data_IF_081238506798
#
_entry.id   IF_081238506798
#
_cell.length_a   1.000
_cell.length_b   1.000
_cell.length_c   1.000
_cell.angle_alpha   90.00
_cell.angle_beta   90.00
_cell.angle_gamma   90.00
#
_symmetry.space_group_name_H-M   'P 1'
#
loop_
_entity.id
_entity.type
_entity.pdbx_description
1 polymer ?
#
# COMPACT_ATOMS: atom_id res chain seq x y z
N UNK A 1 -7.23 -11.60 15.45
CA UNK A 1 -7.75 -12.62 13.83
C UNK A 1 -7.28 -12.12 12.87
N UNK A 2 -7.42 -12.89 11.91
CA UNK A 2 -7.15 -12.63 10.05
C UNK A 2 -8.61 -12.02 10.02
N UNK A 3 -8.13 -11.06 9.00
CA UNK A 3 -9.86 -10.28 8.58
C UNK A 3 -9.54 -9.97 7.12
N UNK A 4 -10.56 -10.41 5.80
CA UNK A 4 -10.32 -10.30 4.97
C UNK A 4 -11.58 -8.86 3.74
N UNK A 5 -11.28 -8.06 3.21
CA UNK A 5 -12.50 -7.32 2.40
C UNK A 5 -12.00 -7.14 1.37
N UNK A 6 -12.75 -7.25 0.16
CA UNK A 6 -12.43 -7.24 -1.08
C UNK A 6 -13.03 -5.97 -1.36
N UNK A 7 -12.04 -5.57 -1.95
CA UNK A 7 -11.91 -4.16 -2.81
C UNK A 7 -11.64 -4.71 -4.51
N UNK A 8 -12.21 -2.74 -5.25
CA UNK A 8 -12.27 -3.25 -6.76
C UNK A 8 -10.60 -3.75 -7.09
N UNK A 9 -10.04 -3.40 -6.49
CA UNK A 9 -7.93 -3.65 -6.68
C UNK A 9 -7.74 -5.11 -6.22
N UNK A 10 -8.49 -5.77 -5.48
CA UNK A 10 -8.33 -7.24 -4.85
C UNK A 10 -8.82 -7.38 -3.63
N UNK A 11 -8.28 -8.23 -3.10
CA UNK A 11 -8.76 -8.61 -1.72
C UNK A 11 -7.76 -8.63 -0.43
N UNK A 12 -8.04 -7.71 0.46
CA UNK A 12 -6.78 -7.34 1.44
C UNK A 12 -6.83 -8.20 2.61
N UNK A 13 -5.72 -8.60 3.50
CA UNK A 13 -5.86 -9.44 4.42
C UNK A 13 -4.83 -9.03 5.13
N UNK A 14 -6.05 -8.63 6.61
CA UNK A 14 -5.64 -7.64 7.91
C UNK A 14 -5.56 -8.22 8.97
N UNK A 15 -4.93 -7.23 10.02
CA UNK A 15 -4.84 -7.79 11.30
C UNK A 15 -5.98 -7.05 12.50
N UNK A 16 -6.74 -8.24 12.90
CA UNK A 16 -7.17 -7.30 14.24
C UNK A 16 -6.51 -7.27 16.01
N UNK A 17 -5.93 -6.60 16.51
CA UNK A 17 -5.16 -5.94 17.24
C UNK A 17 -5.87 -4.95 18.33
N UNK A 18 -6.20 -5.29 19.39
CA UNK A 18 -6.30 -4.35 20.26
C UNK A 18 -7.96 -3.61 20.65
N UNK A 19 -8.71 -4.53 19.67
CA UNK A 19 -10.01 -3.97 19.35
C UNK A 19 -10.23 -2.57 18.16
N UNK A 20 -8.96 -2.96 17.52
CA UNK A 20 -8.75 -2.46 15.79
C UNK A 20 -8.66 -3.45 15.21
N UNK A 21 -9.06 -3.09 13.97
CA UNK A 21 -9.05 -3.98 12.71
C UNK A 21 -8.57 -3.22 11.29
N UNK A 22 -7.10 -3.52 11.20
CA UNK A 22 -6.14 -2.81 10.66
C UNK A 22 -5.32 -3.13 9.28
N UNK A 23 -5.22 -2.97 7.83
CA UNK A 23 -5.32 -2.89 6.60
C UNK A 23 -3.93 -1.77 6.49
N UNK A 24 -2.84 -2.22 6.13
CA UNK A 24 -1.67 -1.60 5.59
C UNK A 24 -1.21 -1.73 4.53
N UNK A 25 -0.18 -0.78 3.48
CA UNK A 25 0.20 -1.22 2.69
C UNK A 25 -0.93 -1.88 0.93
N UNK A 26 -2.18 -0.55 1.39
CA UNK A 26 -2.87 -0.83 0.00
C UNK A 26 -2.94 -0.25 -1.04
N UNK A 27 -2.29 -0.80 -2.46
CA UNK A 27 -2.37 0.38 -2.98
C UNK A 27 -3.25 1.14 -3.51
N UNK A 28 -3.62 2.54 -3.92
CA UNK A 28 -4.30 3.60 -4.89
C UNK A 28 -4.60 3.70 -5.81
N UNK A 29 -3.21 4.31 -6.28
CA UNK A 29 -2.59 4.33 -7.55
C UNK A 29 -1.54 3.01 -8.20
N UNK A 30 -1.66 3.52 -9.50
CA UNK A 30 -0.53 2.63 -10.27
C UNK A 30 0.77 3.47 -9.99
N UNK A 31 1.67 2.58 -9.06
CA UNK A 31 2.97 2.90 -9.27
C UNK A 31 3.44 4.19 -10.07
N UNK A 32 4.16 5.34 -9.61
CA UNK A 32 4.87 6.27 -10.12
C UNK A 32 5.59 6.09 -11.21
N UNK A 33 6.48 4.69 -10.97
CA UNK A 33 7.53 4.65 -11.50
C UNK A 33 7.79 4.83 -13.28
N UNK A 34 9.14 4.79 -13.24
CA UNK A 34 9.49 4.54 -15.19
C UNK A 34 8.55 5.23 -15.85
N UNK A 35 8.03 4.95 -16.78
CA UNK A 35 7.30 5.79 -17.89
C UNK A 35 6.30 6.94 -17.27
N UNK A 36 5.79 6.36 -16.15
CA UNK A 36 4.66 6.62 -15.38
C UNK A 36 5.84 8.10 -14.67
N UNK A 37 6.70 7.88 -14.20
CA UNK A 37 7.16 9.28 -13.50
C UNK A 37 6.95 10.91 -14.17
N UNK A 38 6.38 11.59 -13.06
CA UNK A 38 6.37 12.49 -13.32
C UNK A 38 4.91 12.64 -14.35
N UNK A 39 3.89 11.46 -14.28
CA UNK A 39 2.69 11.89 -14.70
C UNK A 39 1.51 11.94 -13.78
N UNK A 40 0.35 12.53 -14.05
CA UNK A 40 -0.83 12.35 -13.27
C UNK A 40 -0.79 11.04 -12.74
N UNK A 41 -1.32 10.76 -11.20
CA UNK A 41 -1.77 9.37 -10.93
C UNK A 41 -3.01 8.75 -11.77
N UNK A 42 -2.39 7.04 -11.85
CA UNK A 42 -3.53 6.24 -12.35
C UNK A 42 -3.99 5.79 -11.14
N UNK A 43 -5.53 5.34 -11.56
CA UNK A 43 -6.22 4.53 -10.71
C UNK A 43 -5.08 3.39 -10.43
N UNK A 44 -5.74 2.41 -9.22
CA UNK A 44 -4.80 1.28 -9.02
C UNK A 44 -5.45 0.10 -9.92
N UNK A 45 -4.86 -0.92 -10.71
CA UNK A 45 -5.72 -1.66 -11.64
C UNK A 45 -6.37 -2.69 -10.74
N UNK A 46 -7.24 -3.05 -11.61
CA UNK A 46 -8.43 -4.05 -11.55
C UNK A 46 -7.50 -5.27 -11.21
N UNK A 47 -7.84 -5.91 -9.99
CA UNK A 47 -7.04 -7.29 -9.81
C UNK A 47 -8.28 -8.12 -8.56
N UNK A 48 -8.13 -9.34 -8.91
CA UNK A 48 -8.95 -10.41 -8.13
C UNK A 48 -7.58 -10.80 -6.99
N UNK A 49 -6.64 -11.15 -7.23
CA UNK A 49 -5.82 -11.42 -6.16
C UNK A 49 -6.30 -11.03 -4.64
N UNK A 50 -4.94 -11.70 -3.93
CA UNK A 50 -5.52 -12.58 -2.40
C UNK A 50 -4.27 -11.60 -1.56
N UNK A 51 -3.58 -10.64 -1.00
CA UNK A 51 -2.38 -10.34 -0.06
C UNK A 51 -2.67 -9.46 0.95
N UNK A 52 -1.34 -9.81 1.51
CA UNK A 52 -1.50 -9.57 2.69
C UNK A 52 -1.35 -7.92 2.92
N UNK A 53 -1.78 -7.32 3.83
CA UNK A 53 -1.83 -6.26 3.97
C UNK A 53 -1.46 -5.73 5.46
N UNK A 54 -1.00 -6.80 6.44
CA UNK A 54 -0.54 -6.33 7.56
C UNK A 54 1.02 -5.35 7.35
N UNK A 55 1.43 -5.22 6.02
CA UNK A 55 2.54 -4.48 6.44
C UNK A 55 2.35 -3.33 5.57
N UNK A 56 3.50 -1.99 6.41
CA UNK A 56 3.45 -0.80 5.45
C UNK A 56 4.05 -1.23 4.14
N UNK A 57 3.60 -0.40 3.22
CA UNK A 57 4.38 0.12 1.75
C UNK A 57 5.83 0.78 2.18
N UNK A 58 6.16 1.20 0.96
CA UNK A 58 7.05 2.14 1.06
C UNK A 58 6.68 3.34 1.22
N UNK A 59 7.88 4.15 1.86
CA UNK A 59 7.42 5.66 2.00
C UNK A 59 7.77 6.37 0.52
N UNK A 60 7.36 7.73 0.08
CA UNK A 60 8.07 8.38 -0.84
C UNK A 60 9.85 9.04 -1.01
N UNK A 61 10.30 8.65 -2.03
CA UNK A 61 11.81 9.04 -1.77
C UNK A 61 11.65 10.63 -1.56
N UNK A 62 12.46 10.59 -0.54
CA UNK A 62 12.74 12.29 0.14
C UNK A 62 13.89 12.05 1.27
N UNK A 63 13.72 13.57 1.93
CA UNK A 63 14.57 13.63 3.31
C UNK A 63 14.30 12.74 3.92
N UNK A 64 15.10 12.17 4.81
CA UNK A 64 14.29 11.70 6.31
C UNK A 64 13.23 12.35 6.51
N UNK A 65 12.21 11.08 7.10
CA UNK A 65 10.91 11.76 7.43
C UNK A 65 10.82 10.92 9.06
N UNK A 66 9.55 10.82 9.47
CA UNK A 66 9.14 10.79 10.91
C UNK A 66 9.24 8.98 11.03
N UNK A 67 9.43 8.25 9.70
CA UNK A 67 9.25 6.95 9.37
C UNK A 67 9.95 5.86 10.64
N UNK A 68 11.01 6.86 11.06
CA UNK A 68 12.11 6.29 12.07
C UNK A 68 12.48 4.95 11.62
N UNK A 69 12.79 4.66 10.36
CA UNK A 69 13.57 3.49 9.80
C UNK A 69 12.42 2.03 9.62
N UNK A 70 11.14 2.62 9.85
CA UNK A 70 10.15 1.57 9.52
C UNK A 70 9.38 1.38 8.53
N UNK A 71 9.63 1.83 7.39
CA UNK A 71 9.20 1.97 6.36
C UNK A 71 10.72 1.97 5.28
N UNK A 72 10.52 1.67 4.02
CA UNK A 72 11.48 1.53 3.15
C UNK A 72 11.38 2.41 2.46
N UNK A 73 12.40 3.44 1.61
CA UNK A 73 11.73 4.39 0.37
C UNK A 73 11.84 3.57 -0.51
N UNK A 74 10.36 4.35 -1.31
CA UNK A 74 10.44 3.97 -2.89
C UNK A 74 9.93 4.57 -3.88
N UNK A 75 9.81 4.87 -4.95
CA UNK A 75 8.73 5.27 -5.76
C UNK A 75 8.07 4.33 -5.76
N UNK A 76 7.55 3.08 -5.30
CA UNK A 76 6.55 2.46 -5.56
C UNK A 76 5.67 2.44 -3.79
N UNK A 77 5.17 4.09 -3.84
CA UNK A 77 4.81 4.28 -2.89
C UNK A 77 3.40 4.65 -2.41
N UNK A 78 2.43 4.76 -3.75
CA UNK A 78 1.01 4.54 -3.49
C UNK A 78 0.11 3.84 -3.92
#
# INVERSE_FOLDING_TARGET
METKIKCSNGTFVGKETDGLIIWKGIPYATQPVGKLRWKKALPAADDNGVYDATKPGHVPIGPVNDSMGTAEFGEDCL
#
